data_IF_990070119613
#
_entry.id   IF_990070119613
#
_cell.length_a   1.000
_cell.length_b   1.000
_cell.length_c   1.000
_cell.angle_alpha   90.00
_cell.angle_beta   90.00
_cell.angle_gamma   90.00
#
_symmetry.space_group_name_H-M   'P 1'
#
loop_
_entity.id
_entity.type
_entity.pdbx_description
1 polymer ?
#
# COMPACT_ATOMS: atom_id res chain seq x y z
N UNK A 1 -7.49 -12.11 -2.15
CA UNK A 1 -6.58 -13.23 -2.32
C UNK A 1 -5.88 -13.02 -3.76
N UNK A 2 -6.14 -13.28 -4.80
CA UNK A 2 -6.17 -13.19 -6.06
C UNK A 2 -5.20 -12.06 -6.07
N UNK A 3 -5.74 -10.84 -6.18
CA UNK A 3 -5.18 -9.67 -6.88
C UNK A 3 -3.74 -9.28 -5.94
N UNK A 4 -3.68 -9.55 -4.51
CA UNK A 4 -2.43 -9.48 -3.95
C UNK A 4 -1.40 -10.06 -4.70
N UNK A 5 -1.51 -11.88 -4.22
CA UNK A 5 -0.25 -12.54 -5.29
C UNK A 5 -0.32 -12.24 -6.60
N UNK A 6 -0.96 -11.82 -6.97
CA UNK A 6 -0.48 -11.61 -8.78
C UNK A 6 0.21 -9.96 -8.62
N UNK A 7 0.04 -8.50 -8.15
CA UNK A 7 0.58 -7.53 -8.01
C UNK A 7 2.04 -7.83 -7.12
N UNK A 8 2.24 -9.02 -6.27
CA UNK A 8 3.50 -9.73 -6.04
C UNK A 8 4.17 -10.30 -7.09
N UNK A 9 3.51 -10.57 -8.13
CA UNK A 9 4.37 -11.81 -9.09
C UNK A 9 5.69 -11.10 -9.48
N UNK A 10 6.72 -11.90 -9.41
CA UNK A 10 7.98 -11.40 -9.89
C UNK A 10 9.02 -10.09 -8.85
N UNK A 11 8.27 -9.91 -7.78
CA UNK A 11 8.71 -8.67 -7.02
C UNK A 11 9.52 -9.33 -5.91
N UNK A 12 10.65 -8.62 -5.32
CA UNK A 12 11.32 -9.23 -4.05
C UNK A 12 10.03 -9.12 -3.05
N UNK A 13 10.65 -9.89 -1.81
CA UNK A 13 9.28 -10.48 -0.84
C UNK A 13 9.60 -8.37 0.39
N UNK A 14 8.96 -8.25 0.65
CA UNK A 14 8.39 -6.69 1.29
C UNK A 14 8.10 -5.78 0.26
N UNK A 15 8.39 -5.93 -0.55
CA UNK A 15 7.95 -4.97 -2.16
C UNK A 15 6.80 -4.16 -1.70
N UNK A 16 6.49 -2.93 -1.44
CA UNK A 16 5.31 -2.05 -1.76
C UNK A 16 4.17 -2.42 -3.08
N UNK A 17 3.31 -2.51 -2.89
CA UNK A 17 2.30 -2.80 -3.99
C UNK A 17 0.91 -1.57 -4.37
N UNK A 18 0.22 -1.34 -5.01
CA UNK A 18 -0.85 -1.06 -4.83
C UNK A 18 -2.11 -2.41 -5.07
N UNK A 19 -2.86 -2.61 -4.52
CA UNK A 19 -3.41 -4.38 -4.06
C UNK A 19 -4.13 -3.99 -5.56
N UNK A 20 -5.58 -3.28 -5.63
CA UNK A 20 -6.12 -3.24 -6.97
C UNK A 20 -6.12 -1.62 -7.80
N UNK A 21 -4.90 -2.31 -8.65
CA UNK A 21 -5.04 -1.36 -9.75
C UNK A 21 -6.26 -0.95 -10.69
N UNK A 22 -6.99 -1.79 -10.79
CA UNK A 22 -8.24 -1.84 -11.66
C UNK A 22 -8.95 -0.19 -10.86
N UNK A 23 -9.16 -0.60 -9.27
CA UNK A 23 -9.95 0.58 -8.62
C UNK A 23 -9.10 1.62 -8.45
N UNK A 24 -7.72 1.73 -8.56
CA UNK A 24 -6.99 2.63 -8.25
C UNK A 24 -6.42 3.29 -9.22
N UNK A 25 -6.42 2.69 -10.73
CA UNK A 25 -5.59 3.78 -11.62
C UNK A 25 -6.45 3.82 -12.88
N UNK A 26 -7.26 2.40 -12.93
CA UNK A 26 -7.84 1.99 -14.54
C UNK A 26 -9.72 2.41 -14.65
N UNK A 27 -10.37 2.35 -13.40
CA UNK A 27 -11.56 2.46 -13.54
C UNK A 27 -12.14 4.13 -13.47
N UNK A 28 -13.09 4.47 -14.69
CA UNK A 28 -13.51 5.36 -14.83
C UNK A 28 -14.33 5.93 -14.03
N UNK A 29 -14.02 6.77 -13.17
CA UNK A 29 -15.15 7.20 -12.07
C UNK A 29 -15.72 8.50 -12.03
N UNK A 30 -15.10 9.58 -13.06
CA UNK A 30 -15.83 10.63 -13.90
C UNK A 30 -14.31 11.49 -14.45
N UNK A 31 -14.77 12.63 -14.93
CA UNK A 31 -13.70 13.36 -15.56
C UNK A 31 -13.27 14.25 -14.73
N UNK A 32 -12.02 14.28 -14.73
CA UNK A 32 -10.69 15.21 -13.90
C UNK A 32 -10.36 16.32 -14.35
N UNK A 33 -9.78 17.31 -14.66
CA UNK A 33 -9.13 18.75 -14.89
C UNK A 33 -7.62 18.55 -15.06
N UNK A 34 -6.85 17.28 -14.05
CA UNK A 34 -5.44 17.02 -13.97
C UNK A 34 -5.22 16.19 -15.04
N UNK A 35 -4.10 16.81 -16.15
CA UNK A 35 -3.20 15.74 -17.38
C UNK A 35 -2.50 14.60 -16.27
N UNK A 36 -2.82 13.72 -16.12
CA UNK A 36 -2.15 12.28 -15.32
C UNK A 36 -2.60 11.23 -16.32
N UNK A 37 -1.76 9.57 -16.29
CA UNK A 37 -1.54 9.32 -17.57
C UNK A 37 -2.32 7.79 -16.90
N UNK A 38 -3.07 8.16 -15.97
CA UNK A 38 -4.62 7.28 -14.90
C UNK A 38 -5.46 7.53 -14.96
N UNK A 39 -6.53 6.52 -14.47
CA UNK A 39 -7.65 7.31 -13.65
C UNK A 39 -7.36 6.74 -12.13
N UNK A 40 -8.65 6.30 -12.54
CA UNK A 40 -9.08 5.61 -11.27
C UNK A 40 -9.20 6.55 -10.08
N UNK A 41 -9.29 6.16 -8.89
CA UNK A 41 -9.49 6.71 -7.49
C UNK A 41 -8.50 7.75 -7.40
N UNK A 42 -6.76 7.36 -8.03
CA UNK A 42 -5.64 8.37 -8.15
C UNK A 42 -5.92 9.36 -9.03
N UNK A 43 -6.38 9.81 -9.95
CA UNK A 43 -6.77 10.55 -11.15
C UNK A 43 -8.11 11.50 -9.83
N UNK A 44 -8.53 11.16 -9.18
CA UNK A 44 -9.80 11.89 -7.93
C UNK A 44 -8.61 12.46 -7.16
N UNK A 45 -7.91 11.71 -6.47
CA UNK A 45 -6.93 12.05 -5.35
C UNK A 45 -5.97 13.37 -6.04
N UNK A 46 -5.63 12.94 -6.83
CA UNK A 46 -4.85 14.42 -7.93
C UNK A 46 -5.55 15.42 -8.31
N UNK A 47 -6.77 15.58 -8.41
CA UNK A 47 -8.19 16.67 -8.83
C UNK A 47 -8.33 17.07 -7.66
N UNK A 48 -8.35 16.12 -6.57
CA UNK A 48 -8.68 16.97 -5.56
C UNK A 48 -7.53 17.60 -4.14
N UNK A 49 -5.79 17.00 -4.83
CA UNK A 49 -5.04 17.59 -4.85
C UNK A 49 -4.74 19.00 -4.88
N UNK A 50 -4.94 19.02 -5.87
CA UNK A 50 -5.16 20.50 -7.09
C UNK A 50 -6.37 21.35 -6.24
N UNK A 51 -7.55 21.06 -6.23
CA UNK A 51 -8.79 21.74 -5.77
C UNK A 51 -8.36 22.04 -4.12
N UNK A 52 -7.66 21.27 -3.78
CA UNK A 52 -7.35 21.77 -2.00
C UNK A 52 -5.39 21.54 -1.52
N UNK A 53 -5.08 22.69 -2.01
CA UNK A 53 -3.44 21.99 -2.06
C UNK A 53 -2.64 21.79 -0.76
N UNK A 54 -3.11 22.57 0.02
CA UNK A 54 -3.22 21.91 1.54
C UNK A 54 -3.50 20.82 2.28
N UNK A 55 -4.56 20.45 1.53
CA UNK A 55 -4.83 18.62 1.69
C UNK A 55 -3.75 18.03 1.70
N UNK A 56 -3.41 16.77 2.78
CA UNK A 56 -2.52 16.38 2.72
C UNK A 56 -3.07 14.56 2.69
N UNK A 57 -2.16 13.99 1.17
CA UNK A 57 -2.91 12.72 1.27
C UNK A 57 -1.63 12.02 1.66
N UNK A 58 -1.79 10.70 2.69
CA UNK A 58 -0.92 9.30 2.80
C UNK A 58 -1.93 8.13 2.23
N UNK A 59 -0.72 7.06 1.33
CA UNK A 59 -1.30 5.83 1.82
C UNK A 59 -0.79 5.40 2.85
N UNK A 60 -2.14 4.84 3.30
CA UNK A 60 -1.65 4.00 4.86
C UNK A 60 -1.48 2.41 4.14
N UNK A 61 0.03 1.91 4.31
CA UNK A 61 0.40 1.04 4.01
C UNK A 61 -0.22 -0.30 5.55
N UNK A 62 -0.77 -1.30 5.66
CA UNK A 62 -1.44 -2.10 6.38
C UNK A 62 -2.75 -2.29 6.83
N UNK A 63 -3.29 -1.60 7.86
CA UNK A 63 -4.32 -1.92 8.21
C UNK A 63 -4.69 -3.45 8.67
N UNK A 64 -6.19 -3.86 9.53
CA UNK A 64 -5.98 -5.25 9.80
C UNK A 64 -5.78 -6.52 9.43
N UNK A 65 -6.05 -6.56 8.02
CA UNK A 65 -6.06 -8.03 7.28
C UNK A 65 -4.53 -7.94 6.43
N UNK A 66 -3.28 -6.58 6.01
CA UNK A 66 -1.94 -6.46 5.77
C UNK A 66 -1.31 -6.07 6.54
N UNK A 67 -1.40 -6.09 8.36
CA UNK A 67 -0.58 -6.16 8.91
C UNK A 67 0.52 -7.38 9.40
N UNK A 68 0.22 -8.40 8.43
CA UNK A 68 1.22 -9.90 9.18
C UNK A 68 2.50 -9.96 8.52
N UNK A 69 2.70 -8.79 7.09
CA UNK A 69 4.61 -8.59 6.63
C UNK A 69 5.24 -7.61 8.25
N UNK A 70 4.83 -6.95 8.72
CA UNK A 70 5.18 -6.07 9.45
C UNK A 70 5.67 -6.74 10.67
N UNK A 71 5.40 -8.32 10.80
CA UNK A 71 6.27 -8.64 12.05
C UNK A 71 7.05 -9.45 11.97
N UNK A 72 7.46 -10.15 10.69
CA UNK A 72 8.69 -10.27 9.69
C UNK A 72 9.69 -9.34 9.58
N UNK A 73 8.81 -8.19 8.84
CA UNK A 73 10.25 -7.42 8.28
C UNK A 73 10.50 -6.74 9.47
N UNK A 74 10.33 -5.87 10.75
CA UNK A 74 10.67 -5.27 12.09
C UNK A 74 11.89 -6.45 12.39
N UNK A 75 11.61 -7.40 12.38
CA UNK A 75 12.89 -8.59 12.93
C UNK A 75 14.04 -8.53 11.73
N UNK A 76 14.29 -7.71 10.69
CA UNK A 76 14.85 -7.84 9.72
C UNK A 76 15.54 -6.66 8.84
N UNK A 77 16.72 -5.97 9.03
CA UNK A 77 17.14 -4.87 8.74
C UNK A 77 17.50 -4.66 6.97
N UNK A 78 17.42 -5.63 6.28
CA UNK A 78 17.09 -5.92 4.65
C UNK A 78 15.67 -5.77 4.65
N UNK A 79 14.82 -6.58 5.12
CA UNK A 79 13.82 -6.42 4.82
C UNK A 79 12.69 -5.09 5.12
N UNK A 80 13.10 -4.72 6.05
CA UNK A 80 13.25 -2.73 6.08
C UNK A 80 13.83 -1.59 5.08
N UNK A 81 14.20 -2.50 5.11
CA UNK A 81 15.43 -1.53 3.49
C UNK A 81 14.84 -1.27 2.70
N UNK A 82 14.51 -3.06 2.48
CA UNK A 82 13.19 -3.12 1.00
C UNK A 82 11.88 -2.59 0.76
N UNK A 83 11.04 -2.64 1.93
CA UNK A 83 10.32 -2.42 2.19
C UNK A 83 10.35 -0.69 2.43
N UNK A 84 10.94 -0.12 3.08
CA UNK A 84 11.28 1.72 2.76
C UNK A 84 11.36 1.99 1.73
N UNK A 85 12.74 1.53 1.16
CA UNK A 85 12.91 2.24 -0.32
C UNK A 85 12.05 1.75 -1.56
N UNK A 86 11.09 0.93 -1.22
CA UNK A 86 9.72 0.56 -2.50
C UNK A 86 8.60 1.43 -2.19
N UNK A 87 8.28 1.27 -0.97
CA UNK A 87 7.22 2.28 -0.47
C UNK A 87 7.38 3.74 -0.87
N UNK A 88 8.58 4.48 -0.67
CA UNK A 88 8.80 5.81 -1.36
C UNK A 88 9.33 5.86 -3.08
N UNK A 89 9.79 4.74 -3.68
CA UNK A 89 9.57 4.68 -4.90
C UNK A 89 8.43 4.40 -5.50
N UNK A 90 7.46 3.99 -4.77
CA UNK A 90 5.66 3.73 -5.20
C UNK A 90 5.23 4.85 -4.75
N UNK A 91 5.31 5.75 -3.80
CA UNK A 91 4.04 6.93 -3.62
C UNK A 91 4.74 8.30 -4.41
N UNK A 92 6.55 8.24 -4.77
CA UNK A 92 7.40 9.43 -5.99
C UNK A 92 6.43 9.16 -7.21
N UNK A 93 6.01 8.33 -7.62
CA UNK A 93 5.38 7.91 -8.97
C UNK A 93 4.26 9.00 -9.18
N UNK A 94 3.40 9.38 -7.83
CA UNK A 94 2.86 9.90 -7.60
C UNK A 94 2.58 11.49 -6.97
N UNK A 95 2.72 12.75 -7.41
CA UNK A 95 2.57 14.19 -6.82
C UNK A 95 1.63 14.32 -5.92
N UNK A 96 0.82 13.72 -5.58
CA UNK A 96 -0.25 14.05 -5.36
C UNK A 96 -0.02 13.32 -3.56
N UNK A 97 0.43 12.35 -3.66
CA UNK A 97 0.89 12.32 -2.06
C UNK A 97 1.90 13.37 -1.30
N UNK A 98 1.86 13.24 -0.14
CA UNK A 98 2.38 13.52 1.11
C UNK A 98 3.51 13.05 2.03
N UNK A 99 3.54 11.62 2.20
CA UNK A 99 4.14 11.20 2.94
C UNK A 99 3.17 9.83 2.96
N UNK A 100 3.64 8.79 4.24
CA UNK A 100 3.73 7.43 4.90
C UNK A 100 2.51 7.48 5.82
N UNK A 101 1.63 6.82 5.81
CA UNK A 101 0.97 5.76 7.12
C UNK A 101 1.10 4.97 7.06
N UNK A 102 1.78 4.36 8.62
CA UNK A 102 2.04 3.16 8.49
C UNK A 102 0.75 2.09 9.53
N UNK A 103 0.18 1.33 9.23
CA UNK A 103 -1.01 1.47 10.42
C UNK A 103 -0.70 -0.67 10.87
N UNK A 104 0.31 -0.73 11.35
CA UNK A 104 0.71 -1.97 12.01
C UNK A 104 -0.32 -2.34 13.04
N UNK A 105 -1.23 -3.00 12.59
CA UNK A 105 -2.21 -3.73 14.06
C UNK A 105 -1.99 -5.27 13.95
N UNK A 106 -1.11 -5.09 15.30
CA UNK A 106 -0.34 -4.51 16.03
C UNK A 106 1.35 -5.07 16.40
N UNK A 107 1.98 -3.87 16.79
CA UNK A 107 3.24 -4.30 17.55
C UNK A 107 3.14 -5.06 18.50
N UNK A 108 3.57 -6.21 18.83
CA UNK A 108 3.79 -7.45 19.58
C UNK A 108 2.53 -8.11 19.35
N UNK A 109 1.52 -8.24 18.45
CA UNK A 109 0.51 -8.92 18.39
C UNK A 109 -0.73 -8.66 19.09
N UNK A 110 -1.91 -9.97 18.86
CA UNK A 110 -3.39 -9.20 19.12
C UNK A 110 -3.92 -8.94 18.21
N UNK A 111 -3.29 -8.31 17.08
CA UNK A 111 -3.91 -8.27 15.59
C UNK A 111 -4.28 -9.32 15.11
N UNK A 112 -4.81 -9.56 13.72
CA UNK A 112 -5.06 -10.55 12.98
C UNK A 112 -3.60 -11.08 12.29
N UNK A 113 -3.08 -12.10 12.85
CA UNK A 113 -1.62 -12.77 12.33
C UNK A 113 -2.06 -13.88 11.05
N UNK A 114 -3.05 -14.13 10.97
CA UNK A 114 -3.38 -15.16 9.61
C UNK A 114 -3.85 -14.64 8.38
N UNK A 115 -3.01 -13.49 8.08
CA UNK A 115 -3.37 -12.59 7.25
C UNK A 115 -4.71 -13.36 5.42
N UNK A 116 -5.63 -13.08 5.42
CA UNK A 116 -6.46 -13.78 5.03
C UNK A 116 -6.08 -14.09 3.14
N UNK A 117 -5.05 -13.76 2.87
CA UNK A 117 -4.53 -13.43 1.67
C UNK A 117 -2.96 -13.90 1.28
N UNK A 118 -2.77 -14.70 2.46
CA UNK A 118 -1.37 -15.58 2.81
C UNK A 118 -1.43 -15.84 4.02
N UNK A 119 -2.14 -17.50 3.69
CA UNK A 119 -2.42 -18.44 4.96
C UNK A 119 -1.42 -19.14 5.39
N UNK A 120 -0.44 -18.86 4.49
CA UNK A 120 1.10 -20.09 4.76
C UNK A 120 1.93 -18.95 5.77
N UNK A 121 1.95 -17.63 6.37
CA UNK A 121 2.50 -16.68 6.74
C UNK A 121 1.71 -17.04 8.43
N UNK A 122 0.53 -17.69 8.58
CA UNK A 122 0.15 -17.75 10.20
C UNK A 122 1.45 -17.95 11.03
N UNK A 123 1.24 -16.87 12.22
CA UNK A 123 2.18 -16.73 13.36
C UNK A 123 1.98 -17.80 14.03
N UNK A 124 2.73 -18.98 14.79
CA UNK A 124 2.24 -19.71 15.75
C UNK A 124 2.05 -18.89 17.11
N UNK A 125 0.78 -18.98 18.16
CA UNK A 125 0.04 -18.61 19.10
C UNK A 125 1.35 -18.29 20.03
N UNK A 126 2.50 -18.90 19.58
CA UNK A 126 3.59 -18.58 20.92
C UNK A 126 4.23 -17.04 20.43
#
# INVERSE_FOLDING_TARGET
QNLVAKQCEGKDPYTAIIVDTEAALEKNFGAVSVNVPYKGHFAQLAEMKKQHPDLKILPSFGGWTMSEPFHAMAKNKQAMDQFSKSAVELIAQYDFFDGIDLDWEYPGGGGLTTSPWNPDTKLSDE
#
